data_IF_090626550616
#
_entry.id   IF_090626550616
#
_cell.length_a   1.000
_cell.length_b   1.000
_cell.length_c   1.000
_cell.angle_alpha   90.00
_cell.angle_beta   90.00
_cell.angle_gamma   90.00
#
_symmetry.space_group_name_H-M   'P 1'
#
loop_
_entity.id
_entity.type
_entity.pdbx_description
1 polymer ?
#
# COMPACT_ATOMS: atom_id res chain seq x y z
N UNK A 1 7.30 -4.43 38.40
CA UNK A 1 6.15 -4.91 37.24
C UNK A 1 6.26 -3.92 36.07
N UNK A 2 6.32 -2.66 36.20
CA UNK A 2 5.85 -2.08 35.45
C UNK A 2 6.78 -1.37 34.01
N UNK A 3 7.90 -1.93 34.10
CA UNK A 3 8.30 -1.11 32.80
C UNK A 3 8.74 -1.96 31.71
N UNK A 4 8.81 -3.42 32.41
CA UNK A 4 9.11 -4.75 30.93
C UNK A 4 7.84 -4.60 30.22
N UNK A 5 6.45 -4.61 31.09
CA UNK A 5 5.39 -4.43 30.12
C UNK A 5 5.38 -3.70 29.30
N UNK A 6 6.27 -2.31 29.72
CA UNK A 6 6.49 -1.21 28.55
C UNK A 6 7.21 -1.39 27.31
N UNK A 7 8.46 -2.38 27.77
CA UNK A 7 9.28 -2.99 26.84
C UNK A 7 8.41 -4.36 25.62
N UNK A 8 7.17 -4.65 25.80
CA UNK A 8 6.57 -5.34 25.45
C UNK A 8 5.83 -5.17 24.85
N UNK A 9 4.72 -3.85 25.14
CA UNK A 9 4.27 -3.38 24.48
C UNK A 9 4.92 -2.37 23.38
N UNK A 10 6.23 -2.63 23.53
CA UNK A 10 6.89 -1.66 22.65
C UNK A 10 7.53 -2.74 21.41
N UNK A 11 7.83 -4.40 21.68
CA UNK A 11 7.82 -5.26 20.69
C UNK A 11 6.91 -5.78 19.58
N UNK A 12 6.15 -5.01 19.09
CA UNK A 12 5.02 -5.48 17.98
C UNK A 12 5.56 -5.02 16.94
N UNK A 13 6.04 -5.92 16.15
CA UNK A 13 6.08 -6.28 14.82
C UNK A 13 7.61 -5.09 14.50
N UNK A 14 8.78 -4.93 14.44
CA UNK A 14 9.41 -3.85 14.00
C UNK A 14 10.36 -4.10 13.49
N UNK A 15 10.69 -3.69 12.14
CA UNK A 15 11.23 -3.97 11.06
C UNK A 15 12.73 -4.38 11.73
N UNK A 16 13.44 -3.91 12.46
CA UNK A 16 14.64 -3.78 13.27
C UNK A 16 14.56 -5.30 13.88
N UNK A 17 13.69 -6.08 13.98
CA UNK A 17 13.37 -7.30 14.45
C UNK A 17 13.75 -8.49 13.33
N UNK A 18 13.55 -7.97 12.20
CA UNK A 18 13.97 -9.02 11.04
C UNK A 18 15.31 -9.16 9.99
N UNK A 19 16.11 -8.19 10.74
CA UNK A 19 18.02 -8.41 10.94
C UNK A 19 17.97 -6.67 9.63
N UNK A 20 19.00 -6.27 10.21
CA UNK A 20 19.76 -5.47 9.72
C UNK A 20 19.38 -4.96 7.52
N UNK A 21 19.90 -6.48 6.87
CA UNK A 21 19.77 -6.00 5.54
C UNK A 21 18.44 -5.75 5.21
N UNK A 22 17.26 -6.34 6.00
CA UNK A 22 16.09 -6.41 5.32
C UNK A 22 15.53 -5.09 6.16
N UNK A 23 15.74 -4.59 7.04
CA UNK A 23 15.74 -3.02 7.56
C UNK A 23 15.82 -2.22 7.03
N UNK A 24 17.48 -1.88 6.03
CA UNK A 24 17.99 -0.88 5.14
C UNK A 24 17.19 -1.04 3.65
N UNK A 25 17.50 -2.47 3.35
CA UNK A 25 16.53 -2.60 1.98
C UNK A 25 15.08 -2.06 2.35
N UNK A 26 14.15 -2.45 3.13
CA UNK A 26 12.75 -1.77 2.94
C UNK A 26 12.79 -0.21 2.96
N UNK A 27 13.82 0.12 3.86
CA UNK A 27 13.55 1.94 3.94
C UNK A 27 14.41 1.85 2.86
N UNK A 28 15.09 1.61 2.04
CA UNK A 28 15.66 2.06 0.65
C UNK A 28 14.48 2.11 -0.53
N UNK A 29 13.74 0.88 -0.40
CA UNK A 29 12.76 0.67 -1.40
C UNK A 29 12.18 2.14 -0.70
N UNK A 30 11.47 2.23 -0.01
CA UNK A 30 10.29 2.86 0.50
C UNK A 30 10.99 4.98 -0.27
N UNK A 31 12.13 4.97 0.34
CA UNK A 31 12.72 5.90 -0.22
C UNK A 31 13.06 6.02 -1.71
N UNK A 32 13.52 5.21 -2.68
CA UNK A 32 13.50 5.42 -3.37
C UNK A 32 12.27 5.33 -4.44
N UNK A 33 11.62 4.24 -4.00
CA UNK A 33 10.29 4.32 -4.41
C UNK A 33 9.63 5.43 -4.44
N UNK A 34 9.47 6.02 -3.22
CA UNK A 34 8.57 8.05 -3.25
C UNK A 34 9.47 8.92 -4.20
N UNK A 35 10.83 8.84 -4.26
CA UNK A 35 11.32 9.36 -5.26
C UNK A 35 11.34 9.53 -6.68
N UNK A 36 10.97 8.02 -7.51
CA UNK A 36 10.42 7.26 -8.48
C UNK A 36 8.96 8.12 -8.64
N UNK A 37 8.07 7.96 -7.50
CA UNK A 37 6.91 8.86 -7.78
C UNK A 37 6.69 9.87 -8.00
N UNK A 38 7.36 10.80 -7.40
CA UNK A 38 7.62 12.13 -7.50
C UNK A 38 8.30 12.46 -9.23
N UNK A 39 10.16 11.92 -9.42
CA UNK A 39 10.88 12.39 -10.44
C UNK A 39 10.51 11.78 -11.72
N UNK A 40 9.74 10.79 -11.80
CA UNK A 40 9.27 10.10 -12.67
C UNK A 40 7.83 10.06 -13.36
N UNK A 41 7.12 9.64 -12.22
CA UNK A 41 5.80 9.51 -12.89
C UNK A 41 5.46 11.34 -12.62
N UNK A 42 5.61 12.35 -11.67
CA UNK A 42 4.54 13.58 -11.68
C UNK A 42 5.37 14.48 -12.49
N UNK A 43 6.72 14.83 -12.39
CA UNK A 43 7.52 15.30 -12.98
C UNK A 43 7.74 15.49 -14.96
N UNK A 44 7.47 14.27 -15.27
CA UNK A 44 7.70 13.57 -16.97
C UNK A 44 6.52 14.15 -17.55
N UNK A 45 5.03 13.69 -16.64
CA UNK A 45 3.73 14.30 -16.90
C UNK A 45 3.76 15.50 -16.86
N UNK A 46 3.76 16.34 -15.89
CA UNK A 46 4.06 18.05 -16.13
C UNK A 46 4.78 18.37 -17.12
N UNK A 47 6.09 17.81 -17.54
CA UNK A 47 6.73 18.55 -18.71
C UNK A 47 6.17 18.65 -19.90
N UNK A 48 5.18 17.38 -20.35
CA UNK A 48 4.27 17.43 -21.61
C UNK A 48 3.15 18.69 -21.31
N UNK A 49 2.53 18.72 -20.61
CA UNK A 49 2.04 20.58 -20.22
C UNK A 49 2.99 22.00 -20.37
N UNK A 50 4.14 21.35 -19.69
CA UNK A 50 4.91 22.52 -19.56
C UNK A 50 5.85 22.79 -20.99
N UNK A 51 5.95 21.76 -21.81
CA UNK A 51 5.89 22.06 -23.52
C UNK A 51 5.70 23.05 -23.62
N UNK A 52 4.70 24.38 -23.48
CA UNK A 52 4.22 25.38 -23.81
C UNK A 52 5.57 26.92 -23.17
N UNK A 53 5.22 26.49 -22.03
CA UNK A 53 6.68 27.43 -21.19
C UNK A 53 7.82 26.79 -21.83
N UNK A 54 8.21 25.68 -21.70
CA UNK A 54 9.64 25.46 -22.32
C UNK A 54 10.19 25.81 -23.26
N UNK A 55 9.64 26.20 -24.66
CA UNK A 55 9.22 26.80 -26.13
C UNK A 55 9.47 28.41 -25.79
N UNK A 56 9.49 28.91 -24.42
CA UNK A 56 9.52 30.09 -24.14
C UNK A 56 11.46 30.24 -23.43
N UNK A 57 11.55 29.12 -22.74
CA UNK A 57 12.33 29.19 -21.66
C UNK A 57 13.39 27.87 -21.63
N UNK A 58 14.63 27.37 -22.78
CA UNK A 58 14.87 26.54 -22.72
C UNK A 58 15.32 25.22 -21.96
N UNK A 59 16.04 26.44 -21.18
CA UNK A 59 17.16 25.67 -19.85
C UNK A 59 15.06 24.44 -18.27
N UNK A 60 14.26 25.14 -19.02
CA UNK A 60 13.09 24.55 -18.77
C UNK A 60 13.43 23.14 -18.93
N UNK A 61 13.17 22.92 -20.18
CA UNK A 61 13.10 22.15 -21.16
C UNK A 61 14.62 21.17 -20.29
N UNK A 62 15.57 21.14 -20.61
CA UNK A 62 16.83 20.66 -19.49
C UNK A 62 16.58 20.29 -18.35
N UNK A 63 15.97 20.97 -17.60
CA UNK A 63 15.94 20.60 -16.03
C UNK A 63 14.61 19.35 -16.00
N UNK A 64 13.40 19.64 -16.85
CA UNK A 64 12.66 18.61 -16.85
C UNK A 64 12.99 17.33 -17.37
N UNK A 65 13.61 16.93 -18.09
CA UNK A 65 14.49 16.03 -19.02
C UNK A 65 15.72 15.55 -17.76
N UNK A 66 16.14 16.01 -17.10
CA UNK A 66 17.28 15.29 -16.39
C UNK A 66 16.66 14.86 -15.22
N UNK A 67 15.09 15.77 -14.44
CA UNK A 67 14.70 15.38 -13.56
C UNK A 67 14.02 13.89 -14.08
N UNK A 68 13.38 13.81 -15.12
CA UNK A 68 12.79 12.65 -15.58
C UNK A 68 13.97 11.12 -16.14
N UNK A 69 15.32 11.74 -16.58
CA UNK A 69 15.66 10.72 -16.47
C UNK A 69 16.55 10.39 -15.25
N UNK A 70 16.94 11.20 -14.63
CA UNK A 70 16.54 10.57 -12.73
C UNK A 70 16.03 9.62 -12.37
N UNK A 71 14.38 10.09 -12.69
CA UNK A 71 13.43 9.43 -12.10
C UNK A 71 13.31 7.76 -13.07
N UNK A 72 13.88 7.76 -14.25
CA UNK A 72 13.72 6.68 -14.84
C UNK A 72 15.40 5.53 -14.58
N UNK A 73 16.18 6.40 -14.13
CA UNK A 73 17.15 5.50 -13.60
C UNK A 73 16.46 4.82 -12.02
N UNK A 74 15.96 5.74 -11.27
CA UNK A 74 15.52 5.48 -9.44
C UNK A 74 14.35 4.42 -9.84
N UNK A 75 13.35 4.17 -11.55
CA UNK A 75 12.82 2.75 -11.86
C UNK A 75 13.13 1.97 -11.54
N UNK A 76 14.39 1.35 -12.21
CA UNK A 76 15.33 0.41 -12.28
C UNK A 76 15.84 0.09 -10.94
N UNK A 77 16.01 1.05 -10.10
CA UNK A 77 17.08 1.25 -8.85
C UNK A 77 15.83 0.51 -7.71
N UNK A 78 14.20 0.68 -7.95
CA UNK A 78 13.32 0.40 -7.08
C UNK A 78 12.72 -1.16 -7.49
N UNK A 79 12.83 -0.95 -9.03
CA UNK A 79 12.86 -3.13 -9.16
C UNK A 79 13.75 -3.26 -9.03
N UNK A 80 14.94 -3.38 -8.99
CA UNK A 80 16.04 -4.38 -7.68
C UNK A 80 16.15 -4.31 -6.81
N UNK A 81 15.85 -3.37 -5.97
CA UNK A 81 15.29 -3.57 -4.12
C UNK A 81 14.38 -3.91 -4.21
N UNK A 82 13.19 -4.05 -5.07
CA UNK A 82 11.66 -4.59 -4.74
C UNK A 82 12.09 -6.40 -4.80
N UNK A 83 12.36 -6.76 -6.11
CA UNK A 83 13.26 -7.75 -5.94
C UNK A 83 13.78 -8.76 -4.83
N UNK A 84 15.41 -7.71 -4.78
CA UNK A 84 16.07 -8.40 -3.69
C UNK A 84 15.08 -8.81 -2.40
N UNK A 85 13.77 -7.61 -1.91
CA UNK A 85 13.31 -7.92 -0.79
C UNK A 85 12.48 -8.87 -0.81
N UNK A 86 11.60 -9.03 -1.90
CA UNK A 86 11.41 -10.08 -2.13
C UNK A 86 11.55 -11.49 -2.22
N UNK A 87 13.34 -11.60 -2.43
CA UNK A 87 13.82 -12.94 -2.58
C UNK A 87 14.37 -13.31 -1.10
N UNK A 88 14.61 -12.24 -0.09
CA UNK A 88 15.10 -12.31 1.24
C UNK A 88 13.93 -12.77 1.54
N UNK A 89 13.13 -11.95 1.82
CA UNK A 89 11.63 -12.38 1.99
C UNK A 89 11.06 -13.60 1.89
N UNK A 90 11.36 -14.26 0.97
CA UNK A 90 10.49 -15.24 -0.09
C UNK A 90 11.34 -16.70 1.02
N UNK A 91 12.97 -16.41 0.89
CA UNK A 91 13.93 -17.62 1.21
C UNK A 91 13.48 -17.80 2.75
N UNK A 92 13.41 -16.32 3.46
CA UNK A 92 12.90 -16.29 5.29
C UNK A 92 12.04 -16.90 5.85
N UNK A 93 11.03 -16.94 4.40
CA UNK A 93 9.52 -17.62 4.60
C UNK A 93 9.86 -18.45 5.21
N UNK A 94 10.34 -19.16 3.40
CA UNK A 94 10.55 -20.97 3.20
C UNK A 94 11.34 -21.41 4.80
N UNK A 95 12.65 -21.17 4.85
CA UNK A 95 13.29 -21.56 6.44
C UNK A 95 12.55 -21.53 7.45
N UNK A 96 11.69 -20.91 7.99
CA UNK A 96 11.00 -20.37 9.24
C UNK A 96 9.46 -21.08 9.25
N UNK A 97 8.75 -20.82 8.34
CA UNK A 97 7.54 -21.68 8.14
C UNK A 97 7.82 -22.88 7.02
N UNK A 98 8.40 -23.60 6.17
CA UNK A 98 8.22 -24.38 5.42
C UNK A 98 7.25 -23.73 4.13
N UNK A 99 7.16 -24.95 3.56
CA UNK A 99 5.69 -25.13 2.85
C UNK A 99 4.74 -26.18 3.44
N UNK A 100 4.51 -25.32 4.32
CA UNK A 100 3.33 -26.09 5.02
C UNK A 100 2.47 -25.01 4.84
N UNK A 101 0.88 -25.37 5.02
CA UNK A 101 -0.41 -24.75 4.61
C UNK A 101 -0.31 -23.91 3.44
N UNK A 102 -0.28 -22.48 3.46
CA UNK A 102 -0.58 -21.32 3.16
C UNK A 102 0.40 -21.28 2.11
N UNK A 103 1.45 -21.23 2.67
CA UNK A 103 2.69 -21.10 1.91
C UNK A 103 3.11 -22.14 0.73
N UNK A 104 2.22 -23.24 0.86
CA UNK A 104 2.22 -24.12 -0.34
C UNK A 104 1.50 -23.32 -1.92
N UNK A 105 0.90 -22.51 -1.55
CA UNK A 105 0.53 -21.38 -2.99
C UNK A 105 1.64 -20.26 -3.04
N UNK A 106 1.54 -19.69 -1.58
CA UNK A 106 2.74 -18.18 -1.44
C UNK A 106 4.05 -18.40 -2.17
N UNK A 107 4.55 -19.31 -2.13
CA UNK A 107 5.83 -19.29 -2.20
C UNK A 107 6.09 -19.65 -3.38
N UNK A 108 5.68 -20.58 -3.80
CA UNK A 108 5.48 -20.37 -5.81
C UNK A 108 5.31 -19.68 -6.59
N UNK A 109 3.85 -19.28 -6.22
CA UNK A 109 3.34 -17.95 -7.19
C UNK A 109 4.08 -16.87 -7.12
N UNK A 110 4.82 -16.76 -5.84
CA UNK A 110 5.71 -15.13 -5.90
C UNK A 110 6.95 -15.91 -6.29
N UNK A 111 7.38 -16.72 -6.33
CA UNK A 111 8.83 -17.37 -7.02
C UNK A 111 8.63 -17.34 -8.68
N UNK A 112 7.43 -17.43 -9.33
CA UNK A 112 7.16 -17.74 -10.35
C UNK A 112 7.00 -16.23 -11.10
N UNK A 113 6.19 -15.43 -9.89
CA UNK A 113 6.22 -14.04 -11.08
C UNK A 113 7.60 -13.64 -10.37
N UNK A 114 8.94 -13.80 -9.52
CA UNK A 114 10.10 -13.31 -10.06
C UNK A 114 10.48 -13.76 -11.25
N UNK A 115 10.64 -15.18 -11.47
CA UNK A 115 11.20 -15.75 -12.72
C UNK A 115 10.27 -15.16 -13.76
N UNK A 116 9.29 -15.15 -13.84
CA UNK A 116 8.51 -14.19 -14.95
C UNK A 116 9.13 -12.90 -15.53
N UNK A 117 9.33 -12.12 -13.89
CA UNK A 117 10.19 -10.39 -14.24
C UNK A 117 10.93 -10.37 -14.65
N UNK A 118 12.19 -11.69 -14.74
CA UNK A 118 13.81 -11.29 -15.28
C UNK A 118 13.31 -12.34 -16.24
N UNK A 119 12.19 -13.05 -16.55
CA UNK A 119 12.35 -13.49 -18.16
C UNK A 119 11.71 -12.67 -19.45
N UNK A 120 10.54 -11.69 -18.68
CA UNK A 120 10.20 -10.76 -19.49
C UNK A 120 11.47 -8.89 -19.33
N UNK A 121 12.35 -9.64 -19.20
CA UNK A 121 13.26 -8.45 -19.32
C UNK A 121 14.51 -8.87 -20.63
N UNK A 122 13.97 -10.42 -20.92
CA UNK A 122 14.80 -10.61 -22.07
C UNK A 122 13.64 -10.99 -23.75
N UNK A 123 12.80 -11.44 -23.33
CA UNK A 123 11.75 -11.43 -24.08
C UNK A 123 10.07 -10.71 -23.58
N UNK A 124 10.09 -9.62 -23.97
CA UNK A 124 8.96 -9.19 -24.09
C UNK A 124 7.34 -10.03 -23.88
N UNK A 125 6.40 -9.42 -23.16
CA UNK A 125 5.81 -10.06 -22.88
C UNK A 125 4.68 -9.98 -23.96
N UNK A 126 4.53 -11.04 -25.00
CA UNK A 126 3.47 -11.40 -25.55
C UNK A 126 2.07 -11.51 -24.90
N UNK A 127 1.14 -11.20 -25.33
CA UNK A 127 -0.66 -11.04 -24.41
C UNK A 127 -0.67 -12.16 -23.68
N UNK A 128 -0.12 -13.76 -23.76
CA UNK A 128 -0.38 -15.31 -23.20
C UNK A 128 0.34 -14.39 -22.01
N UNK A 129 2.08 -14.06 -22.04
CA UNK A 129 2.94 -13.91 -21.06
C UNK A 129 2.29 -12.81 -19.55
N UNK A 130 1.34 -11.49 -20.70
CA UNK A 130 0.37 -10.72 -19.83
C UNK A 130 -0.59 -11.40 -18.78
N UNK A 131 -1.37 -12.09 -19.55
CA UNK A 131 -2.55 -12.92 -19.07
C UNK A 131 -1.91 -13.94 -17.92
N UNK A 132 -0.87 -14.63 -18.14
CA UNK A 132 -0.38 -15.63 -17.48
C UNK A 132 0.29 -14.85 -15.72
N UNK A 133 1.10 -13.07 -16.07
CA UNK A 133 1.44 -13.10 -15.16
C UNK A 133 0.18 -12.16 -14.40
N UNK A 134 -0.37 -11.85 -14.37
CA UNK A 134 -1.88 -11.01 -13.90
C UNK A 134 -3.00 -11.92 -12.94
N UNK A 135 -3.07 -13.56 -13.40
CA UNK A 135 -3.72 -14.73 -13.20
C UNK A 135 -2.66 -14.64 -11.99
N UNK A 136 -1.36 -15.30 -11.91
CA UNK A 136 -0.36 -15.53 -10.81
C UNK A 136 -0.20 -14.45 -9.96
N UNK A 137 -0.74 -13.14 -10.16
CA UNK A 137 -0.32 -12.13 -9.40
C UNK A 137 -2.33 -12.17 -8.77
N UNK A 138 -2.84 -12.52 -8.93
CA UNK A 138 -4.43 -12.90 -8.55
C UNK A 138 -4.45 -13.80 -7.51
N UNK A 139 -3.57 -14.90 -8.10
CA UNK A 139 -3.29 -16.28 -7.15
C UNK A 139 -2.91 -15.72 -5.96
N UNK A 140 -1.38 -15.36 -6.27
CA UNK A 140 -0.48 -14.42 -4.81
C UNK A 140 -1.02 -13.81 -3.78
N UNK A 141 -1.58 -12.92 -4.40
CA UNK A 141 -2.53 -11.81 -3.28
C UNK A 141 -3.57 -12.63 -2.69
N UNK A 142 -4.59 -13.41 -3.19
CA UNK A 142 -5.28 -13.99 -2.78
C UNK A 142 -5.18 -14.91 -1.66
N UNK A 143 -3.42 -15.78 -1.82
CA UNK A 143 -3.45 -16.53 -0.98
C UNK A 143 -2.83 -15.55 0.48
N UNK A 144 -2.08 -14.52 0.06
CA UNK A 144 -1.88 -13.44 0.95
C UNK A 144 -2.83 -13.06 1.80
N UNK A 145 -4.06 -12.33 1.34
CA UNK A 145 -5.00 -11.53 2.43
C UNK A 145 -5.62 -13.19 2.87
N UNK A 146 -5.75 -14.26 2.12
CA UNK A 146 -6.55 -15.31 2.95
C UNK A 146 -5.16 -15.79 4.05
N UNK A 147 -4.01 -15.89 4.15
CA UNK A 147 -3.33 -15.87 5.44
C UNK A 147 -3.52 -14.49 6.40
N UNK A 148 -3.62 -13.47 5.77
CA UNK A 148 -4.31 -11.94 6.60
C UNK A 148 -4.88 -12.75 7.39
N UNK A 149 -6.39 -12.71 7.14
CA UNK A 149 -7.35 -12.57 7.18
C UNK A 149 -7.28 -13.98 8.65
N UNK A 150 -6.63 -14.91 8.55
CA UNK A 150 -6.60 -16.15 9.31
C UNK A 150 -6.41 -15.93 10.82
N UNK A 151 -5.11 -15.14 10.46
CA UNK A 151 -4.57 -14.43 11.81
C UNK A 151 -5.10 -13.49 12.71
N UNK A 152 -4.99 -13.30 13.90
CA UNK A 152 -6.25 -12.70 14.67
C UNK A 152 -6.22 -11.65 14.90
N UNK A 153 -6.29 -10.72 13.64
CA UNK A 153 -6.39 -9.29 13.13
C UNK A 153 -7.62 -8.53 14.20
N UNK A 154 -7.62 -7.68 14.43
CA UNK A 154 -8.67 -6.79 14.78
C UNK A 154 -10.27 -6.79 13.14
N UNK A 155 -11.41 -6.55 13.93
CA UNK A 155 -12.83 -6.42 12.55
C UNK A 155 -12.57 -5.13 11.50
N UNK A 156 -11.56 -4.27 12.35
CA UNK A 156 -11.49 -3.51 11.31
C UNK A 156 -10.32 -3.54 10.27
N UNK A 157 -9.24 -4.21 10.70
CA UNK A 157 -8.24 -4.56 9.61
C UNK A 157 -8.29 -5.48 8.72
N UNK A 158 -9.28 -5.93 9.07
CA UNK A 158 -10.19 -7.58 8.31
C UNK A 158 -10.81 -7.08 7.02
N UNK A 159 -11.57 -6.12 7.27
CA UNK A 159 -12.66 -5.06 6.62
C UNK A 159 -11.22 -4.25 5.65
N UNK A 160 -11.03 -3.84 6.27
CA UNK A 160 -10.12 -3.11 5.11
C UNK A 160 -9.27 -3.83 4.10
N UNK A 161 -8.59 -4.58 4.47
CA UNK A 161 -7.96 -5.83 3.68
C UNK A 161 -8.56 -6.67 2.68
N UNK A 162 -9.87 -7.08 3.22
CA UNK A 162 -11.05 -7.74 2.41
C UNK A 162 -11.11 -6.83 1.01
N UNK A 163 -11.63 -5.23 1.15
CA UNK A 163 -11.88 -4.19 0.28
C UNK A 163 -10.75 -3.68 -0.17
N UNK A 164 -9.59 -3.82 -0.03
CA UNK A 164 -8.17 -3.50 -0.89
C UNK A 164 -8.44 -4.10 -1.83
N UNK A 165 -8.71 -5.65 -1.44
CA UNK A 165 -8.58 -6.77 -2.28
C UNK A 165 -9.48 -7.17 -3.34
N UNK A 166 -10.77 -6.30 -3.20
CA UNK A 166 -11.54 -6.82 -4.21
C UNK A 166 -11.39 -5.14 -4.78
N UNK A 167 -10.66 -4.22 -4.20
CA UNK A 167 -10.43 -3.29 -5.31
C UNK A 167 -9.36 -3.22 -6.33
N UNK A 168 -8.07 -4.01 -5.84
CA UNK A 168 -7.08 -4.68 -7.00
C UNK A 168 -7.53 -5.63 -7.79
N UNK A 169 -8.26 -6.28 -7.39
CA UNK A 169 -9.73 -7.40 -8.25
C UNK A 169 -10.36 -6.96 -9.47
N UNK A 170 -10.54 -5.78 -9.03
CA UNK A 170 -11.63 -4.57 -10.51
C UNK A 170 -10.25 -4.52 -10.88
N UNK A 171 -9.05 -3.73 -10.64
CA UNK A 171 -7.97 -3.45 -11.91
C UNK A 171 -7.46 -5.15 -12.70
N UNK A 172 -7.63 -6.14 -11.89
CA UNK A 172 -6.45 -7.14 -12.24
C UNK A 172 -7.92 -7.91 -13.45
N UNK A 173 -9.19 -8.04 -13.04
CA UNK A 173 -10.34 -8.46 -13.63
C UNK A 173 -9.98 -7.76 -14.97
N UNK A 174 -10.10 -6.47 -15.11
CA UNK A 174 -9.88 -5.29 -16.35
C UNK A 174 -9.12 -5.71 -17.46
N UNK A 175 -7.71 -6.02 -16.32
CA UNK A 175 -6.53 -6.48 -17.14
C UNK A 175 -6.98 -7.78 -18.06
N UNK A 176 -6.95 -8.93 -17.17
CA UNK A 176 -6.92 -10.43 -17.47
C UNK A 176 -8.18 -10.40 -19.01
N UNK A 177 -9.26 -9.88 -18.78
CA UNK A 177 -10.30 -10.28 -19.76
C UNK A 177 -10.12 -9.01 -20.96
N UNK A 178 -9.72 -7.64 -20.72
CA UNK A 178 -9.70 -7.19 -21.92
C UNK A 178 -8.23 -7.86 -22.40
N UNK A 179 -7.30 -7.96 -22.03
CA UNK A 179 -6.20 -8.87 -22.64
C UNK A 179 -6.39 -10.35 -23.37
N UNK A 180 -7.48 -10.63 -22.66
CA UNK A 180 -7.67 -12.45 -23.73
C UNK A 180 -8.50 -12.37 -24.56
N UNK A 181 -9.53 -10.84 -24.67
CA UNK A 181 -10.72 -10.88 -25.48
C UNK A 181 -9.50 -10.00 -26.78
N UNK A 182 -8.49 -9.65 -26.74
CA UNK A 182 -7.38 -8.83 -27.62
C UNK A 182 -6.43 -10.11 -28.36
N UNK A 183 -6.33 -11.21 -27.55
CA UNK A 183 -5.66 -12.59 -27.50
C UNK A 183 -6.50 -13.46 -28.47
N UNK A 184 -8.11 -13.81 -28.07
CA UNK A 184 -8.46 -14.38 -28.98
C UNK A 184 -9.12 -13.56 -30.16
N UNK A 185 -8.92 -12.21 -30.73
CA UNK A 185 -9.34 -11.52 -31.47
C UNK A 185 -10.93 -11.50 -31.59
N UNK A 186 -11.32 -11.10 -30.24
CA UNK A 186 -12.81 -11.62 -29.80
C UNK A 186 -13.16 -9.58 -30.01
N UNK A 187 -13.97 -8.70 -30.97
CA UNK A 187 -14.31 -7.35 -31.18
C UNK A 187 -15.04 -6.64 -30.23
N UNK A 188 -15.71 -8.02 -29.19
CA UNK A 188 -16.87 -7.45 -28.51
C UNK A 188 -15.96 -6.83 -27.20
N UNK A 189 -16.69 -6.08 -27.16
CA UNK A 189 -15.95 -5.47 -25.34
C UNK A 189 -16.57 -6.92 -24.90
N UNK A 190 -16.11 -6.85 -23.37
CA UNK A 190 -15.72 -7.72 -22.07
C UNK A 190 -16.85 -7.48 -21.58
N UNK A 191 -17.62 -7.91 -20.89
CA UNK A 191 -18.87 -7.63 -20.11
C UNK A 191 -18.38 -7.66 -18.71
N UNK A 192 -18.86 -6.59 -17.99
CA UNK A 192 -18.73 -5.84 -16.94
C UNK A 192 -17.82 -5.09 -16.66
N UNK A 193 -16.30 -5.31 -18.40
CA UNK A 193 -14.73 -4.83 -17.35
C UNK A 193 -14.66 -2.98 -16.97
N UNK A 194 -15.74 -2.35 -17.54
CA UNK A 194 -15.43 -1.45 -16.89
C UNK A 194 -16.24 -0.80 -15.93
N UNK A 195 -17.52 -1.39 -15.20
CA UNK A 195 -18.29 -1.22 -14.19
C UNK A 195 -17.48 -1.68 -12.70
N UNK A 196 -16.78 -3.29 -13.16
CA UNK A 196 -15.88 -3.87 -12.05
C UNK A 196 -14.68 -3.00 -12.11
N UNK A 197 -14.29 -2.23 -12.73
CA UNK A 197 -13.22 -0.85 -12.56
C UNK A 197 -13.48 -0.11 -11.97
N UNK A 198 -14.79 0.57 -12.07
CA UNK A 198 -15.66 1.60 -11.43
C UNK A 198 -15.42 1.39 -9.94
N UNK A 199 -15.89 0.16 -9.58
CA UNK A 199 -16.34 -0.37 -8.24
C UNK A 199 -14.67 -0.95 -7.86
N UNK A 200 -14.06 -1.56 -8.18
CA UNK A 200 -12.72 -1.79 -8.07
C UNK A 200 -11.72 -0.38 -7.33
N UNK A 201 -12.00 1.13 -8.14
CA UNK A 201 -11.26 2.32 -8.07
C UNK A 201 -12.31 2.94 -6.61
N UNK A 202 -13.35 2.79 -6.72
CA UNK A 202 -14.25 3.28 -5.29
C UNK A 202 -13.83 2.42 -4.27
N UNK A 203 -13.78 1.09 -4.04
CA UNK A 203 -13.41 0.35 -3.17
C UNK A 203 -11.87 0.39 -2.51
N UNK A 204 -11.34 0.97 -3.83
CA UNK A 204 -9.63 1.79 -3.12
C UNK A 204 -9.42 2.64 -2.55
N UNK A 205 -10.62 3.94 -3.00
CA UNK A 205 -10.81 5.18 -1.80
C UNK A 205 -11.19 5.21 -0.94
N UNK A 206 -12.33 3.48 -1.07
CA UNK A 206 -13.23 3.71 0.46
C UNK A 206 -11.81 2.48 1.49
N UNK A 207 -11.12 1.95 1.03
CA UNK A 207 -10.18 0.96 1.66
C UNK A 207 -9.50 2.23 2.28
N UNK A 208 -8.61 3.28 1.80
CA UNK A 208 -7.72 4.12 2.25
C UNK A 208 -8.47 5.08 3.64
N UNK A 209 -9.37 5.32 3.60
CA UNK A 209 -10.23 5.29 4.96
C UNK A 209 -10.86 4.55 5.83
N UNK A 210 -10.60 3.32 5.57
CA UNK A 210 -10.55 2.25 6.43
C UNK A 210 -9.55 2.31 7.15
N UNK A 211 -7.98 2.13 6.00
CA UNK A 211 -7.04 1.95 6.85
C UNK A 211 -6.86 2.90 8.11
N UNK A 212 -7.11 4.48 7.63
CA UNK A 212 -7.26 5.57 9.00
C UNK A 212 -7.83 4.94 10.02
N UNK A 213 -9.23 4.28 10.30
CA UNK A 213 -10.03 3.80 11.03
C UNK A 213 -9.23 2.41 11.49
N UNK A 214 -8.61 1.04 10.88
CA UNK A 214 -7.99 0.32 11.01
C UNK A 214 -6.74 0.74 12.36
N UNK A 215 -5.77 1.35 11.37
CA UNK A 215 -4.58 1.52 11.92
C UNK A 215 -4.23 2.50 12.49
N UNK A 216 -4.63 3.87 12.35
CA UNK A 216 -4.99 5.10 13.03
C UNK A 216 -5.82 5.13 14.33
N UNK A 217 -6.27 4.42 14.97
CA UNK A 217 -7.54 3.99 16.60
C UNK A 217 -6.48 4.69 17.53
N UNK A 218 -5.18 5.69 17.53
CA UNK A 218 -5.32 6.76 18.48
C UNK A 218 -6.04 8.37 18.01
N UNK A 219 -7.00 8.19 17.09
CA UNK A 219 -7.93 9.03 16.33
C UNK A 219 -9.17 9.56 17.09
N UNK A 220 -9.87 8.52 17.88
CA UNK A 220 -10.96 8.24 18.59
C UNK A 220 -11.09 9.63 19.44
N UNK A 221 -12.49 10.53 19.23
CA UNK A 221 -12.16 11.33 20.23
C UNK A 221 -12.20 10.99 21.68
N UNK A 222 -12.61 9.46 22.41
CA UNK A 222 -11.96 9.04 23.45
C UNK A 222 -11.15 8.75 23.98
N UNK A 223 -9.92 9.31 23.24
CA UNK A 223 -8.04 9.02 23.70
C UNK A 223 -7.78 9.78 24.78
N UNK A 224 -7.34 9.60 26.00
CA UNK A 224 -7.10 10.04 27.40
C UNK A 224 -5.82 10.74 26.69
N UNK A 225 -5.26 11.02 25.81
CA UNK A 225 -3.77 11.83 25.83
C UNK A 225 -4.00 13.00 24.74
N UNK A 226 -4.16 14.74 25.73
CA UNK A 226 -3.96 15.57 25.06
C UNK A 226 -3.69 15.93 24.07
N UNK A 227 -2.10 15.74 23.45
CA UNK A 227 -1.36 15.95 22.28
C UNK A 227 -1.62 14.76 21.29
N UNK A 228 -2.15 13.92 21.39
CA UNK A 228 -2.83 12.78 20.43
C UNK A 228 -4.21 13.73 19.81
N UNK A 229 -5.33 13.63 20.82
CA UNK A 229 -6.10 14.67 20.43
C UNK A 229 -6.45 16.00 19.89
N UNK A 230 -5.21 16.32 20.20
CA UNK A 230 -5.23 17.79 19.30
C UNK A 230 -4.63 17.62 17.96
N UNK A 231 -3.24 16.87 17.70
CA UNK A 231 -3.24 16.51 16.16
C UNK A 231 -4.09 15.65 15.13
N UNK A 232 -5.27 14.99 15.92
CA UNK A 232 -6.71 14.13 15.56
C UNK A 232 -6.96 15.28 15.49
N UNK A 233 -7.56 16.60 16.60
CA UNK A 233 -8.98 18.03 15.77
C UNK A 233 -8.09 18.77 14.69
N UNK A 234 -6.53 19.26 14.65
CA UNK A 234 -6.03 19.77 13.57
C UNK A 234 -6.37 18.98 12.15
N UNK A 235 -6.09 17.42 12.33
CA UNK A 235 -6.19 16.99 10.96
C UNK A 235 -7.31 16.82 10.26
N UNK A 236 -8.70 16.48 11.63
CA UNK A 236 -10.06 16.49 11.08
C UNK A 236 -10.25 17.80 10.47
N UNK A 237 -9.89 18.93 11.18
CA UNK A 237 -10.36 20.52 10.86
C UNK A 237 -9.58 20.56 9.65
N UNK A 238 -8.35 20.17 9.55
CA UNK A 238 -7.88 20.46 7.84
C UNK A 238 -8.47 19.28 7.38
N UNK A 239 -8.47 18.23 6.98
CA UNK A 239 -9.20 17.45 6.32
C UNK A 239 -10.40 17.90 5.54
N UNK A 240 -11.53 18.28 7.04
CA UNK A 240 -12.61 18.68 6.89
C UNK A 240 -13.16 20.11 5.74
N UNK A 241 -12.12 21.18 6.18
CA UNK A 241 -12.20 22.14 5.59
C UNK A 241 -11.51 22.22 3.80
N UNK A 242 -10.29 20.88 3.44
CA UNK A 242 -10.18 20.75 2.57
C UNK A 242 -11.00 20.14 1.60
N UNK A 243 -11.46 19.31 2.15
CA UNK A 243 -12.99 18.38 1.78
C UNK A 243 -14.08 19.37 1.32
N UNK A 244 -14.47 20.22 2.25
CA UNK A 244 -15.94 21.38 2.23
C UNK A 244 -15.47 21.86 1.20
N UNK A 245 -14.09 22.66 1.35
CA UNK A 245 -13.46 23.42 0.19
C UNK A 245 -14.11 22.93 -1.58
N UNK A 246 -13.01 22.06 -1.48
CA UNK A 246 -13.12 21.24 -2.77
C UNK A 246 -14.78 20.74 -3.14
N UNK A 247 -15.68 20.27 -2.36
CA UNK A 247 -17.21 20.45 -3.03
C UNK A 247 -17.46 21.37 -2.63
N UNK A 248 -17.40 22.42 -2.43
CA UNK A 248 -18.21 23.64 -2.93
C UNK A 248 -17.67 24.42 -3.86
N UNK A 249 -16.26 23.85 -4.12
CA UNK A 249 -15.81 24.66 -5.32
C UNK A 249 -16.21 23.32 -6.70
N UNK A 250 -16.42 22.41 -6.44
CA UNK A 250 -17.00 21.46 -7.36
C UNK A 250 -18.38 21.08 -7.79
N UNK A 251 -19.06 21.60 -6.82
CA UNK A 251 -20.75 21.37 -6.39
C UNK A 251 -21.37 22.80 -6.82
N UNK A 252 -21.15 23.88 -5.40
CA UNK A 252 -21.69 25.20 -5.32
C UNK A 252 -21.46 25.99 -6.24
N UNK A 253 -20.16 26.55 -6.47
CA UNK A 253 -19.58 27.36 -7.48
C UNK A 253 -19.93 26.95 -9.33
N UNK A 254 -20.02 25.79 -9.31
CA UNK A 254 -20.74 25.35 -10.58
C UNK A 254 -22.24 25.91 -11.01
N UNK A 255 -22.99 25.73 -10.11
CA UNK A 255 -24.25 26.34 -9.44
C UNK A 255 -24.00 28.27 -10.04
N UNK A 256 -23.17 28.42 -9.25
CA UNK A 256 -23.53 30.34 -9.01
C UNK A 256 -22.66 30.77 -10.33
N UNK A 257 -21.27 29.95 -11.16
CA UNK A 257 -20.79 30.83 -11.88
C UNK A 257 -20.11 29.31 -12.81
N UNK A 258 -20.55 29.17 -13.88
CA UNK A 258 -19.70 28.10 -14.69
C UNK A 258 -18.67 28.01 -15.56
N UNK A 259 -18.48 29.42 -15.76
CA UNK A 259 -16.98 30.09 -16.33
C UNK A 259 -15.94 30.07 -15.25
N UNK A 260 -15.80 30.20 -13.93
CA UNK A 260 -15.57 30.56 -12.83
C UNK A 260 -15.20 28.76 -12.40
N UNK A 261 -16.20 28.36 -12.20
CA UNK A 261 -15.73 26.78 -11.97
C UNK A 261 -15.35 26.47 -12.71
N UNK A 262 -14.95 26.16 -14.20
CA UNK A 262 -14.28 25.38 -15.15
C UNK A 262 -12.73 25.86 -15.18
N UNK A 263 -12.53 27.52 -14.58
CA UNK A 263 -11.69 27.66 -14.95
C UNK A 263 -10.68 27.46 -13.40
N UNK A 264 -11.16 27.03 -12.08
CA UNK A 264 -10.59 26.27 -11.15
C UNK A 264 -10.38 24.43 -11.43
N UNK A 265 -11.47 24.03 -12.21
CA UNK A 265 -11.02 23.04 -12.46
C UNK A 265 -10.32 22.66 -12.97
N UNK A 266 -9.74 23.35 -14.18
CA UNK A 266 -8.79 23.26 -14.69
C UNK A 266 -7.67 23.36 -13.78
N UNK A 267 -7.28 24.29 -12.81
CA UNK A 267 -6.71 24.49 -12.39
C UNK A 267 -6.49 23.22 -11.37
N UNK A 268 -7.47 22.18 -10.86
CA UNK A 268 -7.64 21.43 -9.81
C UNK A 268 -7.13 19.84 -10.49
N UNK A 269 -7.11 20.17 -11.98
CA UNK A 269 -6.54 19.04 -12.86
C UNK A 269 -5.14 18.96 -12.60
N UNK A 270 -4.52 19.96 -12.45
CA UNK A 270 -2.77 19.18 -12.10
C UNK A 270 -2.78 18.77 -11.17
N UNK A 271 -3.71 18.98 -9.59
CA UNK A 271 -3.50 18.00 -8.41
C UNK A 271 -4.14 16.62 -8.70
N UNK A 272 -5.04 16.81 -9.81
CA UNK A 272 -5.90 14.99 -9.98
C UNK A 272 -4.56 14.17 -10.78
N UNK A 273 -4.26 15.24 -11.18
CA UNK A 273 -3.06 14.07 -12.28
C UNK A 273 -2.14 13.63 -11.38
N UNK A 274 -1.82 13.93 -9.98
CA UNK A 274 -1.16 13.10 -9.22
C UNK A 274 -1.92 11.93 -8.65
N UNK A 275 -3.29 11.47 -8.53
CA UNK A 275 -3.93 10.24 -8.08
C UNK A 275 -4.27 9.44 -9.82
N UNK A 276 -4.38 10.30 -11.04
CA UNK A 276 -4.67 9.97 -12.39
C UNK A 276 -2.96 9.13 -12.89
N UNK A 277 -1.84 9.92 -12.14
CA UNK A 277 -0.89 9.15 -13.13
C UNK A 277 0.15 8.58 -11.98
N UNK A 278 -0.11 9.53 -11.02
CA UNK A 278 1.00 8.67 -9.45
C UNK A 278 0.12 7.21 -9.19
N UNK A 279 -1.04 7.26 -9.12
CA UNK A 279 -1.66 6.21 -8.82
C UNK A 279 -2.72 5.50 -9.86
N UNK A 280 -2.88 6.03 -10.55
CA UNK A 280 -3.24 5.15 -11.69
C UNK A 280 -5.27 5.39 -11.59
N UNK A 281 -5.61 5.98 -10.84
CA UNK A 281 -7.09 6.39 -10.70
C UNK A 281 -8.05 6.95 -12.03
N UNK A 282 -9.02 6.37 -12.03
CA UNK A 282 -9.60 7.29 -13.60
C UNK A 282 -10.70 7.83 -13.65
N UNK A 283 -10.54 8.55 -11.83
CA UNK A 283 -11.67 9.41 -11.42
C UNK A 283 -13.02 9.17 -11.85
N UNK A 284 -13.64 8.57 -11.13
CA UNK A 284 -15.29 8.02 -11.45
C UNK A 284 -15.93 8.70 -10.12
N UNK A 285 -15.09 8.75 -9.26
CA UNK A 285 -15.71 9.60 -7.70
C UNK A 285 -15.43 11.18 -8.10
N UNK A 286 -16.24 12.30 -6.82
CA UNK A 286 -15.76 12.74 -6.73
C UNK A 286 -14.63 13.54 -6.31
N UNK A 287 -13.83 14.43 -6.50
CA UNK A 287 -12.31 14.86 -6.43
C UNK A 287 -11.87 14.81 -5.04
N UNK A 288 -12.45 15.66 -4.02
CA UNK A 288 -12.81 15.41 -2.69
C UNK A 288 -12.37 14.13 -1.96
N UNK A 289 -13.02 12.75 -2.84
CA UNK A 289 -13.04 11.72 -1.36
C UNK A 289 -11.90 11.28 -2.17
N UNK A 290 -11.34 11.39 -3.30
CA UNK A 290 -10.03 10.79 -3.04
C UNK A 290 -8.65 12.09 -2.55
N UNK A 291 -8.59 13.16 -2.59
CA UNK A 291 -8.25 14.06 -1.53
C UNK A 291 -8.35 13.65 -0.09
N UNK A 292 -9.80 13.15 0.26
CA UNK A 292 -10.12 12.22 1.79
C UNK A 292 -9.17 11.34 1.92
N UNK A 293 -9.33 10.67 1.06
CA UNK A 293 -8.59 8.76 1.11
C UNK A 293 -6.70 9.09 1.13
N UNK A 294 -6.14 10.26 0.64
CA UNK A 294 -4.71 10.27 0.16
C UNK A 294 -4.49 10.64 1.71
N UNK A 295 -5.40 11.75 2.43
CA UNK A 295 -4.91 12.38 3.77
C UNK A 295 -5.12 11.33 4.53
N UNK A 296 -6.04 10.91 4.37
CA UNK A 296 -6.29 9.11 5.51
C UNK A 296 -5.28 7.92 5.83
N UNK A 297 -4.88 7.60 4.21
CA UNK A 297 -3.67 7.38 3.96
C UNK A 297 -2.24 7.72 3.96
N UNK A 298 -1.75 8.70 4.06
CA UNK A 298 -0.65 9.32 4.11
C UNK A 298 -0.64 9.42 5.45
N UNK A 299 -1.19 9.88 6.68
CA UNK A 299 -1.16 10.11 7.88
C UNK A 299 -1.41 8.95 8.50
N UNK A 300 -1.78 7.96 8.17
CA UNK A 300 -1.47 6.37 8.56
C UNK A 300 -0.16 5.84 8.66
N UNK A 301 0.30 5.89 7.13
CA UNK A 301 1.54 6.17 6.80
C UNK A 301 2.70 6.43 7.36
N UNK A 302 3.18 7.75 7.22
CA UNK A 302 3.76 8.53 8.09
C UNK A 302 3.48 8.10 9.66
N UNK A 303 2.57 7.65 10.30
CA UNK A 303 2.58 7.45 11.95
C UNK A 303 3.20 6.23 11.81
N UNK A 304 2.46 5.28 11.03
CA UNK A 304 3.28 3.85 11.33
C UNK A 304 4.40 3.55 11.13
N UNK A 305 5.27 4.18 10.14
CA UNK A 305 6.71 4.32 9.58
C UNK A 305 7.62 5.20 10.65
N UNK A 306 7.01 6.29 11.43
CA UNK A 306 7.80 6.83 12.18
C UNK A 306 7.44 6.09 13.55
N UNK A 307 6.65 5.21 13.85
CA UNK A 307 6.65 4.04 14.72
C UNK A 307 7.64 2.43 14.73
N UNK A 308 8.28 2.90 13.90
CA UNK A 308 9.21 1.17 13.13
C UNK A 308 8.36 0.75 12.46
N UNK A 309 6.90 0.47 12.90
CA UNK A 309 5.74 -0.73 12.31
C UNK A 309 5.83 -1.49 10.90
N UNK A 310 6.15 -1.81 10.83
CA UNK A 310 6.41 -3.24 9.32
C UNK A 310 5.01 -3.15 8.75
N UNK A 311 3.72 -3.04 9.22
CA UNK A 311 2.74 -2.85 7.89
C UNK A 311 2.70 -1.40 7.79
N UNK A 312 2.84 -0.26 8.64
CA UNK A 312 3.78 0.88 7.92
C UNK A 312 4.26 1.28 6.28
N UNK A 313 5.03 0.33 6.34
CA UNK A 313 6.34 0.28 5.07
C UNK A 313 5.16 -1.08 4.36
N UNK A 314 4.41 -1.59 4.43
CA UNK A 314 3.45 -2.66 3.53
C UNK A 314 2.32 -1.54 3.09
N UNK A 315 1.59 -0.50 4.02
CA UNK A 315 1.08 0.06 3.51
C UNK A 315 1.85 1.62 2.69
N UNK A 316 2.73 1.81 2.96
CA UNK A 316 3.39 2.36 2.14
C UNK A 316 3.61 2.33 0.67
N UNK A 317 4.29 1.25 0.51
CA UNK A 317 4.63 -0.07 -0.48
C UNK A 317 3.13 0.02 -1.77
N UNK A 318 2.26 -0.30 -1.02
CA UNK A 318 0.93 -0.29 -1.51
C UNK A 318 0.42 0.79 -2.11
N UNK A 319 0.84 1.88 -1.39
CA UNK A 319 0.40 3.47 -1.77
C UNK A 319 1.58 3.92 -3.37
N UNK A 320 2.71 3.48 -3.07
CA UNK A 320 3.46 3.77 -4.01
C UNK A 320 3.29 3.35 -5.32
N UNK A 321 2.53 1.76 -5.12
CA UNK A 321 2.43 0.77 -6.47
C UNK A 321 0.92 1.63 -7.57
N UNK A 322 0.23 1.75 -6.42
CA UNK A 322 -1.32 2.88 -6.80
C UNK A 322 -2.02 1.12 -7.07
N UNK A 323 -3.32 2.13 -7.98
CA UNK A 323 -4.21 1.41 -8.51
C UNK A 323 -3.99 0.38 -10.35
N UNK A 324 -3.53 1.59 -10.76
CA UNK A 324 -3.02 0.95 -12.01
C UNK A 324 -1.71 -0.18 -12.30
N UNK A 325 -1.90 -1.35 -11.31
CA UNK A 325 -0.50 -2.02 -11.85
C UNK A 325 -0.57 -2.60 -13.23
N UNK A 326 0.72 -2.22 -13.04
CA UNK A 326 1.75 -2.37 -14.23
C UNK A 326 2.33 -3.61 -14.12
N UNK A 327 2.35 -4.54 -15.33
CA UNK A 327 3.72 -5.10 -15.57
C UNK A 327 4.94 -5.17 -15.02
N UNK A 328 5.61 -4.91 -13.91
CA UNK A 328 6.99 -4.66 -13.84
C UNK A 328 6.88 -5.10 -12.41
N UNK A 329 7.11 -3.71 -11.37
CA UNK A 329 8.01 -3.59 -10.31
C UNK A 329 6.53 -3.23 -9.36
N UNK A 330 5.18 -2.80 -10.07
CA UNK A 330 4.01 -2.28 -9.11
C UNK A 330 3.43 -3.67 -8.35
N UNK A 331 2.97 -4.37 -9.44
CA UNK A 331 3.07 -5.93 -8.95
C UNK A 331 3.50 -6.80 -7.68
N UNK A 332 4.55 -6.81 -8.07
CA UNK A 332 5.59 -6.51 -6.98
C UNK A 332 5.83 -5.90 -5.55
N UNK A 333 5.66 -4.36 -5.81
CA UNK A 333 5.89 -3.77 -4.93
C UNK A 333 4.62 -4.12 -3.93
N UNK A 334 3.18 -4.55 -4.75
CA UNK A 334 1.71 -4.49 -3.98
C UNK A 334 2.00 -5.64 -2.94
N UNK A 335 2.75 -7.25 -3.60
CA UNK A 335 2.87 -8.73 -3.26
C UNK A 335 3.69 -8.33 -2.19
N UNK A 336 4.74 -7.34 -2.32
CA UNK A 336 5.84 -6.95 -0.84
C UNK A 336 5.04 -6.43 0.26
N UNK A 337 4.16 -5.39 -0.17
CA UNK A 337 3.52 -4.86 1.06
C UNK A 337 2.40 -5.22 1.51
N UNK A 338 1.70 -6.26 1.03
CA UNK A 338 0.61 -7.51 1.32
C UNK A 338 1.59 -8.39 2.53
N UNK A 339 2.62 -8.94 1.69
CA UNK A 339 3.51 -9.45 2.52
C UNK A 339 3.98 -9.11 4.08
N UNK A 340 4.28 -7.79 3.86
CA UNK A 340 4.89 -7.17 5.39
C UNK A 340 3.43 -6.93 5.62
N UNK A 341 2.03 -6.65 5.56
CA UNK A 341 1.20 -6.78 6.42
C UNK A 341 0.96 -8.30 7.28
N UNK A 342 1.39 -9.57 6.51
CA UNK A 342 0.97 -10.84 7.16
C UNK A 342 2.33 -11.03 8.03
N UNK A 343 3.02 -10.17 7.85
CA UNK A 343 4.35 -10.30 9.06
C UNK A 343 4.08 -9.00 10.20
N UNK A 344 3.09 -8.58 10.24
CA UNK A 344 2.45 -7.45 11.24
C UNK A 344 1.55 -8.77 12.19
N UNK A 345 2.31 -8.68 13.21
CA UNK A 345 1.88 -9.41 14.20
C UNK A 345 0.62 -8.63 15.64
N UNK A 346 -0.26 -9.09 15.56
CA UNK A 346 -1.87 -8.71 16.77
C UNK A 346 -0.92 -8.62 17.91
N UNK A 347 -1.28 -7.75 18.92
CA UNK A 347 -1.05 -7.20 20.21
C UNK A 347 -1.17 -8.67 20.86
N UNK A 348 -2.53 -9.60 20.50
CA UNK A 348 -2.20 -10.98 21.49
C UNK A 348 -1.41 -11.74 21.09
N UNK A 349 -0.61 -11.92 19.98
CA UNK A 349 -0.01 -13.11 19.51
C UNK A 349 1.33 -12.81 20.24
N UNK A 350 1.56 -11.77 20.68
CA UNK A 350 2.95 -11.21 21.09
C UNK A 350 2.65 -11.51 22.75
N UNK A 351 1.85 -10.98 23.25
CA UNK A 351 1.14 -11.51 24.79
C UNK A 351 1.40 -12.84 25.00
N UNK A 352 0.95 -13.91 24.14
CA UNK A 352 0.48 -15.48 24.23
C UNK A 352 1.92 -15.43 23.88
N UNK A 353 3.08 -15.64 22.92
CA UNK A 353 3.98 -15.66 23.40
C UNK A 353 5.18 -15.48 24.08
N UNK A 354 5.02 -14.23 24.41
CA UNK A 354 5.10 -14.36 25.98
C UNK A 354 4.83 -14.75 27.22
N UNK A 355 3.98 -15.59 27.06
CA UNK A 355 2.91 -16.49 27.99
C UNK A 355 3.50 -17.96 27.84
N UNK A 356 4.29 -17.94 26.52
CA UNK A 356 4.64 -19.67 26.35
C UNK A 356 5.91 -19.67 26.69
N UNK A 357 6.71 -18.52 26.81
CA UNK A 357 8.19 -18.50 27.33
C UNK A 357 8.56 -18.14 28.87
N UNK A 358 7.36 -18.17 29.03
CA UNK A 358 7.58 -18.21 30.68
C UNK A 358 6.87 -19.71 31.30
N UNK A 359 7.93 -20.68 31.63
CA UNK A 359 7.61 -22.03 32.15
C UNK A 359 6.10 -21.75 33.09
N UNK A 360 5.03 -21.99 33.40
CA UNK A 360 4.52 -22.28 34.99
C UNK A 360 5.00 -21.82 35.73
N UNK A 361 5.13 -21.03 36.48
CA UNK A 361 5.32 -21.39 38.06
C UNK A 361 4.76 -22.37 38.73
N UNK A 362 4.94 -23.26 38.76
CA UNK A 362 4.67 -24.44 39.79
C UNK A 362 4.31 -24.15 41.26
N UNK A 363 3.44 -23.81 41.68
CA UNK A 363 3.12 -23.83 42.88
C UNK A 363 3.69 -24.34 44.03
N UNK A 364 4.84 -24.19 44.42
CA UNK A 364 6.05 -25.03 45.67
C UNK A 364 4.59 -24.42 46.80
N UNK A 365 3.34 -25.96 46.58
CA UNK A 365 2.99 -26.36 48.39
C UNK A 365 4.05 -26.99 48.83
N UNK A 366 4.45 -26.12 50.11
CA UNK A 366 5.49 -26.70 50.67
C UNK A 366 4.29 -27.21 52.14
N UNK A 367 5.00 -28.42 52.53
CA UNK A 367 3.97 -29.18 53.30
C UNK A 367 4.88 -30.06 54.28
N UNK A 368 5.00 -29.43 55.31
CA UNK A 368 5.38 -30.34 56.41
C UNK A 368 7.58 -30.35 56.55
N UNK A 369 8.12 -30.20 58.09
CA UNK A 369 7.87 -29.79 59.30
C UNK A 369 9.76 -29.71 59.21
N UNK A 370 9.54 -29.04 61.02
CA UNK A 370 8.53 -28.46 61.99
C UNK A 370 9.16 -28.17 63.18
N UNK A 371 8.88 -27.51 64.71
CA UNK A 371 9.78 -27.51 65.20
C UNK A 371 9.83 -25.59 65.88
N UNK A 372 9.84 -24.92 67.17
CA UNK A 372 9.45 -25.53 68.33
C UNK A 372 9.02 -24.57 69.07
N UNK A 373 8.84 -25.11 70.36
CA UNK A 373 8.42 -24.91 71.87
C UNK A 373 6.58 -24.48 72.18
#
# INVERSE_FOLDING_TARGET
>A
MSAIAATVERSTGRVDEQGLLFEYTIKLVLFVGLFELILYRLVSRLGMHISKVAAQHEWIGTTFQLLTSVGFALLNVVAIFVFLALVVLLLNRMRTRGLAGLNWVTIPSVGLLLILTLAFLVVPPAMLGSIAYNVITLVAITALIVEYLRQPHDWAQRVMATIYYFGISGWLYYQIFSTTYGWMGVLAAPPLVYEANRVGEALMVLASILVFWAYGRGVSFRTRNRQQRRRALWFWSVAGVVFLGLLFMDYFLGRYNPALANSIRKAGEGISWVFQMGMGYTFYLPFAFYVAGLLCWSYTVIRLVSMGRVAGYGLALMFIAGYALLLSSLTLMVILGVMLLTLDRPKSAASEQAAITRPPLMGTQESLAGGQV
#
